data_IF_389822756022
#
_entry.id   IF_389822756022
#
_cell.length_a   1.000
_cell.length_b   1.000
_cell.length_c   1.000
_cell.angle_alpha   90.00
_cell.angle_beta   90.00
_cell.angle_gamma   90.00
#
_symmetry.space_group_name_H-M   'P 1'
#
loop_
_entity.id
_entity.type
_entity.pdbx_description
1 polymer ?
#
# COMPACT_ATOMS: atom_id res chain seq x y z
N UNK A 1 10.39 12.42 14.83
CA UNK A 1 10.51 12.21 13.45
C UNK A 1 11.89 12.20 12.80
N UNK A 2 11.69 10.72 12.42
CA UNK A 2 13.44 10.06 11.86
C UNK A 2 13.68 11.17 10.90
N UNK A 3 14.82 11.84 10.75
CA UNK A 3 15.43 12.46 9.05
C UNK A 3 15.25 11.34 8.42
N UNK A 4 14.25 11.61 7.55
CA UNK A 4 15.10 10.48 5.99
C UNK A 4 16.80 10.39 5.83
N UNK A 5 17.23 9.95 4.71
CA UNK A 5 18.64 9.65 4.97
C UNK A 5 19.00 10.71 3.69
N UNK A 6 19.52 11.58 3.86
CA UNK A 6 19.88 12.85 3.03
C UNK A 6 21.27 13.24 2.97
N UNK A 7 22.51 12.27 3.04
CA UNK A 7 23.32 11.74 3.14
C UNK A 7 24.25 13.20 1.51
N UNK A 8 23.00 12.76 0.69
CA UNK A 8 23.51 13.90 -0.76
C UNK A 8 22.48 14.77 -0.63
N UNK A 9 22.03 15.43 0.58
CA UNK A 9 20.98 16.40 -0.13
C UNK A 9 19.62 16.11 -0.05
N UNK A 10 18.52 16.74 0.78
CA UNK A 10 17.24 16.44 0.40
C UNK A 10 17.12 16.04 -1.04
N UNK A 11 17.04 16.94 -2.20
CA UNK A 11 16.97 16.99 -3.61
C UNK A 11 17.13 15.51 -4.07
N UNK A 12 18.63 14.89 -4.06
CA UNK A 12 18.99 14.25 -4.87
C UNK A 12 18.73 12.62 -4.43
N UNK A 13 18.50 12.42 -2.66
CA UNK A 13 17.57 11.51 -2.17
C UNK A 13 16.37 11.68 -2.28
N UNK A 14 15.34 12.44 -2.76
CA UNK A 14 14.54 12.49 -3.25
C UNK A 14 13.59 11.84 -4.38
N UNK A 15 14.66 12.55 -5.20
CA UNK A 15 14.68 12.15 -6.60
C UNK A 15 14.92 10.91 -6.61
N UNK A 16 16.18 10.25 -6.45
CA UNK A 16 16.51 9.03 -6.23
C UNK A 16 15.45 8.11 -5.85
N UNK A 17 14.67 8.85 -4.59
CA UNK A 17 13.59 7.52 -4.11
C UNK A 17 12.70 7.15 -5.16
N UNK A 18 11.92 8.78 -5.43
CA UNK A 18 11.33 8.45 -6.89
C UNK A 18 11.36 7.74 -7.85
N UNK A 19 12.34 7.57 -8.45
CA UNK A 19 12.71 7.27 -9.74
C UNK A 19 12.67 5.38 -9.20
N UNK A 20 13.60 4.87 -8.20
CA UNK A 20 13.34 3.62 -7.57
C UNK A 20 11.68 3.34 -7.56
N UNK A 21 11.08 4.20 -6.65
CA UNK A 21 9.62 4.06 -6.55
C UNK A 21 8.83 3.72 -7.75
N UNK A 22 8.72 4.68 -8.96
CA UNK A 22 7.94 4.66 -10.03
C UNK A 22 8.88 4.50 -11.08
N UNK A 23 9.56 3.21 -10.65
CA UNK A 23 10.74 2.96 -11.91
C UNK A 23 10.40 1.81 -12.21
N UNK A 24 10.73 0.76 -13.22
CA UNK A 24 10.73 -0.58 -13.90
C UNK A 24 11.22 -1.82 -12.33
N UNK A 25 10.42 -2.03 -12.25
CA UNK A 25 10.84 -3.32 -11.54
C UNK A 25 10.55 -4.51 -12.14
N UNK A 26 12.00 -5.49 -11.19
CA UNK A 26 12.07 -6.46 -11.95
C UNK A 26 10.98 -8.03 -11.75
N UNK A 27 9.55 -7.93 -10.84
CA UNK A 27 8.92 -8.61 -10.66
C UNK A 27 7.70 -7.30 -10.58
N UNK A 28 6.54 -8.57 -11.77
CA UNK A 28 5.04 -8.04 -11.18
C UNK A 28 4.37 -8.91 -10.14
N UNK A 29 3.49 -7.74 -9.35
CA UNK A 29 3.42 -8.03 -8.54
C UNK A 29 1.70 -9.32 -8.65
N UNK A 30 1.24 -9.25 -9.51
CA UNK A 30 0.23 -10.20 -10.03
C UNK A 30 0.70 -11.28 -10.13
N UNK A 31 2.12 -11.87 -10.28
CA UNK A 31 2.75 -13.07 -10.37
C UNK A 31 2.84 -13.85 -8.73
N UNK A 32 2.67 -12.75 -7.93
CA UNK A 32 2.90 -13.36 -6.00
C UNK A 32 1.53 -14.48 -6.28
N UNK A 33 1.82 -15.56 -5.25
CA UNK A 33 1.11 -16.86 -5.07
C UNK A 33 0.72 -16.41 -3.22
N UNK A 34 -0.72 -16.87 -3.17
CA UNK A 34 -1.18 -16.39 -1.77
C UNK A 34 0.34 -17.08 -0.93
N UNK A 35 0.71 -16.10 0.21
CA UNK A 35 1.92 -16.77 0.81
C UNK A 35 1.63 -17.29 2.35
N UNK A 36 0.20 -17.51 2.49
CA UNK A 36 -0.78 -17.86 3.85
C UNK A 36 -1.91 -18.74 2.43
N UNK A 37 -1.20 -20.40 2.26
CA UNK A 37 -2.71 -20.94 1.61
C UNK A 37 -3.64 -21.74 2.43
N UNK A 38 -3.21 -21.99 4.04
CA UNK A 38 -4.06 -22.48 4.85
C UNK A 38 -4.39 -21.65 5.75
N UNK A 39 -4.58 -20.42 5.55
CA UNK A 39 -5.41 -19.17 6.48
C UNK A 39 -4.76 -19.12 7.37
N UNK A 40 -3.26 -19.06 7.32
CA UNK A 40 -2.47 -19.14 8.83
C UNK A 40 -2.05 -17.46 8.69
N UNK A 41 -2.66 -16.99 7.59
CA UNK A 41 -2.59 -14.64 7.93
C UNK A 41 -3.37 -14.92 6.77
N UNK A 42 -2.95 -13.28 6.48
CA UNK A 42 -3.79 -12.42 5.43
C UNK A 42 -2.94 -11.60 5.10
N UNK A 43 -3.29 -10.83 4.01
CA UNK A 43 -2.62 -9.91 2.99
C UNK A 43 -3.83 -8.77 2.71
N UNK A 44 -3.67 -8.05 3.06
CA UNK A 44 -4.62 -6.76 3.24
C UNK A 44 -4.10 -5.55 2.31
N UNK A 45 -4.90 -4.82 1.41
CA UNK A 45 -4.29 -3.37 0.56
C UNK A 45 -5.19 -2.48 0.71
N UNK A 46 -4.77 -1.10 1.75
CA UNK A 46 -5.98 0.00 1.38
C UNK A 46 -5.62 0.89 0.27
N UNK A 47 -6.53 1.91 0.12
CA UNK A 47 -6.36 2.78 -1.20
C UNK A 47 -7.65 3.51 -0.84
N UNK A 48 -6.79 4.78 -1.03
CA UNK A 48 -7.83 5.89 -1.01
C UNK A 48 -8.73 6.15 -2.49
N UNK A 49 -9.56 6.30 -3.07
CA UNK A 49 -10.15 6.57 -4.07
C UNK A 49 -9.79 7.45 -4.55
N UNK A 50 -9.46 9.16 -4.14
CA UNK A 50 -8.92 10.35 -4.62
C UNK A 50 -7.33 10.58 -4.83
N UNK A 51 -6.60 9.21 -4.42
CA UNK A 51 -5.29 9.64 -4.70
C UNK A 51 -4.82 9.61 -5.80
N UNK A 52 -4.18 10.88 -6.01
CA UNK A 52 -3.74 11.66 -7.07
C UNK A 52 -2.39 11.61 -7.34
N UNK A 53 -1.64 10.53 -6.58
CA UNK A 53 -0.46 9.79 -6.68
C UNK A 53 -0.57 8.67 -7.42
N UNK A 54 -1.34 7.73 -6.64
CA UNK A 54 -1.43 5.94 -7.21
C UNK A 54 -3.08 6.12 -7.68
N UNK A 55 -3.47 5.77 -9.08
CA UNK A 55 -4.59 5.37 -9.81
C UNK A 55 -5.26 4.51 -8.86
N UNK A 56 -6.61 4.57 -8.63
CA UNK A 56 -7.28 3.98 -7.47
C UNK A 56 -7.46 2.40 -8.53
N UNK A 57 -7.81 2.46 -10.05
CA UNK A 57 -7.66 1.27 -10.72
C UNK A 57 -6.57 0.36 -11.07
N UNK A 58 -5.50 1.09 -10.91
CA UNK A 58 -4.44 -0.31 -10.46
C UNK A 58 -4.50 -1.22 -9.37
N UNK A 59 -5.11 -0.90 -8.17
CA UNK A 59 -5.11 -1.46 -7.31
C UNK A 59 -6.37 -2.35 -7.24
N UNK A 60 -7.95 -1.85 -8.40
CA UNK A 60 -8.32 -3.05 -8.41
C UNK A 60 -8.49 -3.50 -9.04
N UNK A 61 -7.26 -3.73 -10.30
CA UNK A 61 -6.61 -4.51 -11.29
C UNK A 61 -6.59 -5.48 -10.77
N UNK A 62 -4.98 -5.21 -9.93
CA UNK A 62 -4.62 -6.28 -8.55
C UNK A 62 -5.21 -7.02 -8.41
N UNK A 63 -6.24 -6.54 -7.14
CA UNK A 63 -7.01 -7.10 -6.39
C UNK A 63 -7.97 -8.59 -7.27
N UNK A 64 -8.74 -8.03 -8.68
CA UNK A 64 -9.06 -8.76 -9.44
C UNK A 64 -8.16 -10.53 -9.84
N UNK A 65 -6.85 -9.69 -9.76
CA UNK A 65 -5.93 -10.94 -10.23
C UNK A 65 -5.52 -11.83 -9.20
N UNK A 66 -5.21 -11.65 -7.70
CA UNK A 66 -4.81 -11.91 -6.63
C UNK A 66 -5.96 -11.85 -5.41
N UNK A 67 -7.21 -12.95 -6.15
CA UNK A 67 -8.23 -12.70 -4.92
C UNK A 67 -7.73 -13.07 -3.73
N UNK A 68 -6.72 -13.64 -3.26
CA UNK A 68 -6.11 -13.77 -1.77
C UNK A 68 -6.04 -12.46 -0.77
N UNK A 69 -5.84 -11.44 -1.92
CA UNK A 69 -5.86 -10.21 -1.17
C UNK A 69 -6.74 -9.55 -0.67
N UNK A 70 -7.45 -9.42 0.57
CA UNK A 70 -8.29 -8.88 1.20
C UNK A 70 -7.69 -6.77 0.82
N UNK A 71 -8.96 -6.34 0.09
CA UNK A 71 -9.15 -4.74 -0.74
C UNK A 71 -10.26 -4.03 -0.11
N UNK A 72 -9.55 -2.86 0.83
CA UNK A 72 -10.17 -1.81 1.43
C UNK A 72 -9.93 -0.45 0.52
N UNK A 73 -10.81 -0.35 0.11
CA UNK A 73 -11.22 0.93 -0.81
C UNK A 73 -11.60 2.22 0.28
N UNK A 74 -11.09 3.57 0.48
CA UNK A 74 -11.89 4.69 1.05
C UNK A 74 -12.03 5.85 0.19
N UNK A 75 -13.51 5.43 0.12
CA UNK A 75 -14.29 7.05 -0.81
C UNK A 75 -13.75 8.11 0.13
N UNK A 76 -13.40 8.71 -0.95
CA UNK A 76 -13.00 10.24 -0.79
C UNK A 76 -11.45 10.66 -0.37
N UNK A 77 -10.89 9.40 -0.15
CA UNK A 77 -9.43 9.35 0.51
C UNK A 77 -8.41 9.91 -0.33
N UNK A 78 -7.37 10.58 0.08
CA UNK A 78 -6.14 10.29 -0.91
C UNK A 78 -5.03 9.96 -0.51
N UNK A 79 -3.87 9.71 -1.10
CA UNK A 79 -2.16 9.00 -0.38
C UNK A 79 -1.94 9.12 0.97
N UNK A 80 -2.43 10.42 1.13
CA UNK A 80 -2.05 10.40 2.76
C UNK A 80 -3.05 9.87 3.72
N UNK A 81 -4.05 9.22 3.49
CA UNK A 81 -4.87 8.74 4.09
C UNK A 81 -4.65 7.97 5.78
N UNK A 82 -3.02 7.10 5.92
CA UNK A 82 -3.13 6.72 6.94
C UNK A 82 -2.50 7.80 8.40
N UNK A 83 -2.48 9.03 7.62
CA UNK A 83 -2.10 10.26 8.48
C UNK A 83 -3.12 10.91 9.37
N UNK A 84 -4.74 10.41 8.59
CA UNK A 84 -5.58 10.83 9.31
C UNK A 84 -5.95 9.95 10.76
N UNK A 85 -6.81 11.10 11.61
CA UNK A 85 -6.74 10.87 12.58
C UNK A 85 -7.59 9.10 12.82
N UNK A 86 -7.04 8.50 13.82
CA UNK A 86 -7.88 6.84 14.20
C UNK A 86 -7.46 6.06 13.01
N UNK A 87 -6.92 6.17 11.76
CA UNK A 87 -6.92 5.30 11.29
C UNK A 87 -5.86 4.91 11.10
N UNK A 88 -4.51 4.92 11.95
CA UNK A 88 -3.75 4.04 12.47
C UNK A 88 -4.35 2.66 13.48
N UNK A 89 -5.01 3.07 14.54
CA UNK A 89 -5.90 1.96 14.63
C UNK A 89 -7.31 1.02 14.33
N UNK A 90 -7.06 1.93 13.13
CA UNK A 90 -8.34 0.92 12.18
C UNK A 90 -7.28 -0.03 11.72
N UNK A 91 -6.48 0.49 10.93
CA UNK A 91 -5.84 -0.41 10.22
C UNK A 91 -5.10 -1.59 11.09
N UNK A 92 -4.85 -1.16 12.35
CA UNK A 92 -3.95 -2.11 13.79
C UNK A 92 -4.97 -3.14 13.77
N UNK A 93 -6.42 -2.43 14.49
CA UNK A 93 -7.65 -3.63 14.88
C UNK A 93 -8.28 -4.60 13.57
N UNK A 94 -8.47 -3.86 12.22
CA UNK A 94 -8.28 -5.05 11.33
C UNK A 94 -7.33 -6.23 10.90
N UNK A 95 -6.10 -5.96 11.04
CA UNK A 95 -5.14 -6.88 11.26
C UNK A 95 -4.66 -7.79 12.39
N UNK A 96 -4.85 -7.30 13.34
CA UNK A 96 -4.67 -7.79 14.93
C UNK A 96 -5.86 -8.54 15.25
N UNK A 97 -7.41 -8.41 14.63
CA UNK A 97 -8.48 -8.88 15.30
C UNK A 97 -9.14 -9.70 14.29
N UNK A 98 -9.06 -9.54 13.24
CA UNK A 98 -9.52 -10.25 11.96
C UNK A 98 -11.16 -10.22 12.18
N UNK A 99 -11.78 -9.31 12.69
CA UNK A 99 -13.09 -9.53 12.76
C UNK A 99 -13.70 -9.30 11.79
N UNK A 100 -14.06 -10.62 11.05
CA UNK A 100 -15.09 -10.40 9.72
C UNK A 100 -16.06 -9.45 9.81
#
# INVERSE_FOLDING_TARGET
MSQYVTQQGAFESLHRALKIGFGKWEFDPMDLKNPFPNNEGSVHLWQGDDDRLVPVTLQRYIVSKLAWIRYHELPGAGHLFPHADGMGEAIMKELLTGEK
#
